data_IF_210400038513
#
_entry.id   IF_210400038513
#
_cell.length_a   1.000
_cell.length_b   1.000
_cell.length_c   1.000
_cell.angle_alpha   90.00
_cell.angle_beta   90.00
_cell.angle_gamma   90.00
#
_symmetry.space_group_name_H-M   'P 1'
#
loop_
_entity.id
_entity.type
_entity.pdbx_description
1 polymer ?
#
# COMPACT_ATOMS: atom_id res chain seq x y z
N UNK A 1 20.75 -18.44 -43.97
CA UNK A 1 20.27 -17.62 -43.40
C UNK A 1 20.97 -16.85 -42.08
N UNK A 2 20.98 -15.47 -41.84
CA UNK A 2 22.03 -14.98 -41.77
C UNK A 2 22.44 -14.44 -39.85
N UNK A 3 23.45 -14.85 -39.53
CA UNK A 3 23.06 -14.67 -38.28
C UNK A 3 22.56 -13.58 -37.02
N UNK A 4 22.29 -12.25 -38.04
CA UNK A 4 21.91 -10.87 -37.81
C UNK A 4 20.27 -11.42 -37.45
N UNK A 5 19.65 -12.03 -37.95
CA UNK A 5 18.31 -11.77 -38.36
C UNK A 5 17.50 -12.73 -37.22
N UNK A 6 18.35 -13.87 -36.46
CA UNK A 6 18.08 -14.63 -35.41
C UNK A 6 18.07 -13.87 -33.78
N UNK A 7 19.17 -13.12 -33.82
CA UNK A 7 19.74 -12.18 -32.83
C UNK A 7 18.69 -10.96 -32.39
N UNK A 8 18.15 -10.37 -33.91
CA UNK A 8 17.05 -9.48 -34.03
C UNK A 8 15.87 -9.64 -33.40
N UNK A 9 15.51 -11.22 -33.92
CA UNK A 9 13.90 -11.63 -33.71
C UNK A 9 13.89 -12.01 -32.03
N UNK A 10 15.24 -12.56 -31.31
CA UNK A 10 15.20 -13.12 -30.21
C UNK A 10 15.05 -11.98 -29.06
N UNK A 11 15.78 -10.68 -29.77
CA UNK A 11 16.04 -9.16 -28.83
C UNK A 11 14.62 -8.84 -28.95
N UNK A 12 13.76 -8.66 -29.66
CA UNK A 12 12.47 -8.33 -29.84
C UNK A 12 11.31 -9.17 -29.21
N UNK A 13 11.23 -10.50 -29.80
CA UNK A 13 10.56 -11.47 -29.00
C UNK A 13 10.76 -11.62 -27.25
N UNK A 14 11.45 -11.82 -26.96
CA UNK A 14 12.06 -11.73 -25.75
C UNK A 14 12.38 -11.02 -24.52
N UNK A 15 13.20 -10.04 -25.18
CA UNK A 15 13.50 -9.26 -24.59
C UNK A 15 13.17 -7.55 -24.07
N UNK A 16 11.89 -7.43 -25.31
CA UNK A 16 11.13 -6.54 -25.20
C UNK A 16 9.91 -6.59 -24.08
N UNK A 17 9.32 -7.51 -24.38
CA UNK A 17 8.58 -8.13 -23.82
C UNK A 17 9.02 -8.27 -22.06
N UNK A 18 9.81 -8.68 -21.81
CA UNK A 18 10.45 -8.82 -20.87
C UNK A 18 10.73 -7.39 -19.44
N UNK A 19 11.08 -6.58 -20.46
CA UNK A 19 11.52 -5.39 -20.05
C UNK A 19 10.49 -4.67 -19.98
N UNK A 20 9.35 -4.36 -20.70
CA UNK A 20 7.72 -4.00 -20.74
C UNK A 20 7.52 -4.54 -19.16
N UNK A 21 6.91 -5.96 -19.12
CA UNK A 21 6.65 -6.11 -17.66
C UNK A 21 7.47 -6.22 -16.81
N UNK A 22 8.39 -5.65 -16.44
CA UNK A 22 9.82 -5.41 -15.51
C UNK A 22 9.51 -3.86 -15.56
N UNK A 23 8.93 -2.97 -16.44
CA UNK A 23 8.59 -1.64 -16.43
C UNK A 23 7.00 -1.38 -15.34
N UNK A 24 6.33 -2.31 -15.80
CA UNK A 24 5.05 -2.18 -15.29
C UNK A 24 5.17 -2.66 -14.03
N UNK A 25 6.36 -3.76 -13.41
CA UNK A 25 6.24 -4.27 -12.03
C UNK A 25 6.96 -2.92 -11.18
N UNK A 26 7.54 -2.13 -11.78
CA UNK A 26 8.64 -1.02 -11.11
C UNK A 26 7.32 -0.21 -10.81
N UNK A 27 6.42 0.28 -11.92
CA UNK A 27 5.29 1.44 -11.92
C UNK A 27 4.39 1.03 -10.61
N UNK A 28 4.06 -0.47 -10.09
CA UNK A 28 3.16 -0.75 -9.93
C UNK A 28 3.54 -1.53 -8.55
N UNK A 29 5.15 -1.07 -7.72
CA UNK A 29 5.73 -1.56 -7.25
C UNK A 29 4.84 -0.85 -5.24
N UNK A 30 4.64 0.00 -5.35
CA UNK A 30 3.67 0.63 -4.77
C UNK A 30 2.26 0.25 -4.25
N UNK A 31 1.63 -0.05 -5.27
CA UNK A 31 0.80 -0.63 -5.06
C UNK A 31 0.50 -2.09 -4.63
N UNK A 32 1.80 -2.67 -5.31
CA UNK A 32 1.90 -3.92 -4.41
C UNK A 32 2.15 -4.37 -3.22
N UNK A 33 3.01 -3.17 -2.84
CA UNK A 33 3.50 -2.73 -1.04
C UNK A 33 2.10 -2.42 -0.50
N UNK A 34 1.21 -1.68 -0.54
CA UNK A 34 -0.34 -1.46 -0.23
C UNK A 34 -1.23 -2.60 -0.23
N UNK A 35 -0.52 -3.60 -0.91
CA UNK A 35 -1.63 -5.13 -1.08
C UNK A 35 -1.07 -5.88 0.11
N UNK A 36 0.23 -5.87 0.80
CA UNK A 36 0.76 -6.25 1.90
C UNK A 36 0.65 -5.80 3.27
N UNK A 37 0.46 -4.17 3.08
CA UNK A 37 0.58 -3.44 4.46
C UNK A 37 -0.68 -3.82 4.76
N UNK A 38 -0.17 -4.85 6.77
CA UNK A 38 -1.26 -4.71 7.60
C UNK A 38 -0.41 -4.10 8.79
N UNK A 39 -1.19 -3.41 9.56
CA UNK A 39 -0.85 -2.94 10.60
C UNK A 39 -1.98 -3.28 11.63
N UNK A 40 -1.66 -4.35 12.42
CA UNK A 40 -2.75 -4.91 13.82
C UNK A 40 -2.01 -3.73 14.78
N UNK A 41 -3.48 -3.22 15.10
CA UNK A 41 -3.18 -2.89 16.77
C UNK A 41 -2.60 -1.29 16.79
N UNK A 42 -3.10 -0.66 15.56
CA UNK A 42 -2.83 0.56 14.99
C UNK A 42 -3.68 1.52 15.57
N UNK A 43 -3.00 2.92 16.17
CA UNK A 43 -3.60 4.46 16.83
C UNK A 43 -3.33 5.31 15.65
N UNK A 44 -4.74 5.62 14.83
CA UNK A 44 -4.26 6.76 14.11
C UNK A 44 -5.67 8.11 14.34
N UNK A 45 -4.97 8.73 14.26
CA UNK A 45 -5.46 10.38 14.78
C UNK A 45 -5.57 11.11 13.11
N UNK A 46 -6.57 11.32 12.74
CA UNK A 46 -6.73 12.39 12.00
C UNK A 46 -6.79 13.78 12.04
N UNK A 47 -6.73 14.79 10.68
CA UNK A 47 -6.23 16.03 10.64
C UNK A 47 -7.60 17.13 11.88
N UNK A 48 -8.44 16.29 11.79
CA UNK A 48 -9.76 17.35 12.07
C UNK A 48 -10.01 16.55 13.57
N UNK A 49 -9.00 15.55 14.25
CA UNK A 49 -9.11 15.07 15.45
C UNK A 49 -7.93 15.98 16.52
N UNK A 50 -8.24 16.60 17.31
CA UNK A 50 -7.35 17.45 18.16
C UNK A 50 -7.18 16.69 19.73
N UNK A 51 -8.14 15.67 20.09
CA UNK A 51 -7.81 14.92 21.39
C UNK A 51 -7.94 13.74 21.22
N UNK A 52 -6.91 13.30 22.72
CA UNK A 52 -6.78 11.72 22.46
C UNK A 52 -7.91 10.94 22.20
N UNK A 53 -8.92 11.16 22.69
CA UNK A 53 -10.05 10.01 22.80
C UNK A 53 -11.05 10.33 21.10
N UNK A 54 -10.07 10.77 20.08
CA UNK A 54 -11.09 10.81 18.95
C UNK A 54 -9.85 9.95 18.28
N UNK A 55 -8.94 9.59 19.12
CA UNK A 55 -7.71 8.55 17.90
C UNK A 55 -9.11 7.08 17.75
N UNK A 56 -8.65 6.82 16.23
CA UNK A 56 -9.25 5.69 16.11
C UNK A 56 -8.34 4.51 16.62
N UNK A 57 -8.97 2.89 16.97
CA UNK A 57 -8.09 2.18 16.91
C UNK A 57 -8.78 0.98 16.30
N UNK A 58 -7.70 0.33 15.51
CA UNK A 58 -7.74 -1.07 14.98
C UNK A 58 -6.98 -1.23 14.29
N UNK A 59 -7.03 -2.35 13.41
CA UNK A 59 -6.18 -2.64 11.94
C UNK A 59 -6.28 -1.95 10.75
N UNK A 60 -5.16 -1.36 10.53
CA UNK A 60 -4.62 -0.55 9.70
C UNK A 60 -4.41 -0.85 8.39
N UNK A 61 -5.13 -1.09 6.80
CA UNK A 61 -4.67 -1.42 5.82
C UNK A 61 -4.56 -0.26 4.97
N UNK A 62 -3.90 -0.49 3.47
CA UNK A 62 -3.98 0.54 2.75
C UNK A 62 -4.82 -0.23 1.33
N UNK A 63 -5.62 0.20 0.77
CA UNK A 63 -6.02 0.16 -0.30
C UNK A 63 -5.19 0.00 -2.09
N UNK A 64 -4.81 -0.77 -2.36
CA UNK A 64 -3.80 -0.63 -3.75
C UNK A 64 -4.60 -0.20 -4.53
N UNK A 65 -5.42 0.29 -5.16
CA UNK A 65 -5.70 0.80 -6.30
C UNK A 65 -6.46 2.81 -5.73
N UNK A 66 -6.82 2.86 -4.80
CA UNK A 66 -7.26 4.33 -4.42
C UNK A 66 -6.05 4.90 -3.60
N UNK A 67 -5.15 4.21 -2.86
CA UNK A 67 -4.34 4.88 -1.78
C UNK A 67 -4.83 4.95 -0.35
N UNK A 68 -6.14 5.17 0.00
CA UNK A 68 -7.12 5.16 0.70
C UNK A 68 -6.28 4.11 1.95
N UNK A 69 -6.94 4.82 3.41
CA UNK A 69 -6.28 4.08 4.16
C UNK A 69 -8.07 3.38 4.52
N UNK A 70 -7.90 1.87 4.92
CA UNK A 70 -8.58 1.44 6.00
C UNK A 70 -8.58 1.20 7.06
N UNK A 71 -9.40 1.74 8.40
CA UNK A 71 -9.00 1.14 9.58
C UNK A 71 -10.38 -0.12 9.99
N UNK A 72 -9.88 -1.23 10.13
CA UNK A 72 -10.75 -2.45 10.94
C UNK A 72 -10.82 -2.32 12.58
N UNK A 73 -12.02 -1.59 12.90
CA UNK A 73 -12.23 -1.31 14.54
C UNK A 73 -12.32 -2.85 14.90
N UNK A 74 -12.04 -3.09 16.58
CA UNK A 74 -11.83 -4.66 16.81
C UNK A 74 -13.51 -4.89 17.06
N UNK A 75 -14.74 -4.15 16.29
CA UNK A 75 -16.15 -4.44 16.39
C UNK A 75 -16.30 -5.06 14.87
N UNK A 76 -15.18 -4.87 14.11
CA UNK A 76 -15.64 -5.38 12.74
C UNK A 76 -15.62 -3.59 11.99
N UNK A 77 -15.79 -3.27 12.24
CA UNK A 77 -16.38 -1.55 11.54
C UNK A 77 -15.20 -1.07 10.87
N UNK A 78 -15.27 -1.17 9.66
CA UNK A 78 -13.96 -0.99 8.67
C UNK A 78 -14.77 0.83 8.43
N UNK A 79 -14.22 1.65 8.77
CA UNK A 79 -13.80 3.03 8.47
C UNK A 79 -12.61 3.29 7.19
N UNK A 80 -13.13 3.92 5.68
CA UNK A 80 -12.04 4.16 4.94
C UNK A 80 -12.23 5.82 5.00
N UNK A 81 -10.27 6.38 4.81
CA UNK A 81 -10.60 7.42 4.93
C UNK A 81 -9.10 8.14 4.31
N UNK A 82 -9.25 9.31 3.16
CA UNK A 82 -7.88 9.26 2.00
C UNK A 82 -6.90 9.70 3.18
N UNK A 83 -5.65 9.37 2.07
CA UNK A 83 -4.18 9.33 3.11
C UNK A 83 -4.44 11.19 3.28
N UNK A 84 -4.53 11.94 2.61
CA UNK A 84 -5.04 13.70 3.21
C UNK A 84 -5.37 13.66 4.38
N UNK A 85 -6.47 12.92 4.63
CA UNK A 85 -7.16 13.25 6.19
C UNK A 85 -6.25 12.91 7.34
N UNK A 86 -4.95 11.96 6.81
CA UNK A 86 -4.47 11.43 7.89
C UNK A 86 -3.40 12.53 8.72
N UNK A 87 -3.48 12.93 9.86
CA UNK A 87 -2.23 13.32 10.71
C UNK A 87 -0.97 12.63 11.13
N UNK A 88 -1.96 11.66 11.79
CA UNK A 88 -0.17 10.71 12.18
C UNK A 88 -1.08 8.85 12.39
N UNK A 89 -0.54 8.47 12.09
CA UNK A 89 -0.09 6.52 12.37
C UNK A 89 0.67 6.04 13.18
N UNK A 90 0.33 5.37 13.80
CA UNK A 90 1.76 4.71 15.11
C UNK A 90 1.18 3.46 14.77
N UNK A 91 2.36 2.08 14.85
CA UNK A 91 1.99 0.90 14.81
C UNK A 91 3.14 0.38 15.45
N UNK A 92 3.44 -0.84 16.14
CA UNK A 92 2.64 -1.72 17.18
C UNK A 92 2.00 -0.44 17.75
N UNK A 93 0.59 0.36 18.28
CA UNK A 93 0.02 0.99 19.56
C UNK A 93 0.77 0.54 20.57
N UNK A 94 1.40 1.82 21.13
CA UNK A 94 2.05 1.71 22.43
C UNK A 94 0.68 1.69 23.44
N UNK A 95 0.92 0.17 24.25
CA UNK A 95 0.04 -0.02 25.52
C UNK A 95 0.83 0.75 25.90
N UNK A 96 0.04 1.77 26.89
CA UNK A 96 -0.24 2.35 27.61
C UNK A 96 -0.40 1.56 29.17
N UNK A 97 0.30 0.74 29.88
CA UNK A 97 -0.28 0.24 31.43
C UNK A 97 -0.60 1.29 32.16
N UNK A 98 -1.55 1.75 32.36
CA UNK A 98 -2.09 2.41 33.44
C UNK A 98 -1.78 1.46 34.95
#
# INVERSE_FOLDING_TARGET
>A
MRHGDKLKSFKTGVVIPLLILGLIAIWNMDRLAAMFFEAENATVRLRNCASAECELHGTLRIEPMSGDYLLTSAEGRVTRFPQSSLASARWPAQIVAE
#
